data_IF_338546335209
#
_entry.id   IF_338546335209
#
_cell.length_a   1.000
_cell.length_b   1.000
_cell.length_c   1.000
_cell.angle_alpha   90.00
_cell.angle_beta   90.00
_cell.angle_gamma   90.00
#
_symmetry.space_group_name_H-M   'P 1'
#
loop_
_entity.id
_entity.type
_entity.pdbx_description
1 polymer ?
#
# COMPACT_ATOMS: atom_id res chain seq x y z
N UNK A 1 12.74 20.52 -1.35
CA UNK A 1 12.51 19.46 -0.25
C UNK A 1 10.90 19.74 -0.68
N UNK A 2 9.92 18.44 -0.79
CA UNK A 2 8.56 18.31 -0.98
C UNK A 2 7.64 17.57 0.49
N UNK A 3 6.47 17.64 0.84
CA UNK A 3 6.04 16.74 1.55
C UNK A 3 4.58 17.23 1.07
N UNK A 4 3.89 15.94 1.05
CA UNK A 4 2.46 15.65 0.48
C UNK A 4 1.75 14.66 1.21
N UNK A 5 0.65 15.43 1.87
CA UNK A 5 -0.26 14.82 2.66
C UNK A 5 -1.37 14.44 2.35
N UNK A 6 -2.34 13.41 2.75
CA UNK A 6 -3.27 12.92 1.42
C UNK A 6 -4.32 12.06 2.54
N UNK A 7 -5.62 12.55 2.75
CA UNK A 7 -6.73 11.61 3.67
C UNK A 7 -7.55 11.15 1.96
N UNK A 8 -8.05 9.81 1.95
CA UNK A 8 -9.04 9.07 1.60
C UNK A 8 -10.03 9.04 2.65
N UNK A 9 -10.98 8.67 1.85
CA UNK A 9 -12.11 7.75 2.29
C UNK A 9 -12.86 7.21 0.65
N UNK A 10 -13.46 5.86 1.31
CA UNK A 10 -14.44 4.99 0.15
C UNK A 10 -15.16 4.10 1.45
N UNK A 11 -16.36 3.99 0.44
CA UNK A 11 -17.88 2.88 1.09
C UNK A 11 -18.11 2.16 -0.32
N UNK A 12 -17.53 1.01 -0.51
CA UNK A 12 -18.77 -0.38 -0.97
C UNK A 12 -19.09 -1.47 -0.55
N UNK A 13 -20.51 -1.73 -1.44
CA UNK A 13 -20.92 -2.93 -0.96
C UNK A 13 -20.68 -4.00 -1.23
N UNK A 14 -20.09 -5.38 -0.67
CA UNK A 14 -19.22 -6.62 -1.14
C UNK A 14 -19.30 -7.32 -0.68
N UNK A 15 -20.05 -7.43 0.22
CA UNK A 15 -20.98 -8.87 1.16
C UNK A 15 -22.56 -8.84 1.85
N UNK A 16 -23.38 -9.78 1.58
CA UNK A 16 -24.55 -9.85 2.10
C UNK A 16 -24.70 -10.15 3.31
N UNK A 17 -25.53 -9.53 4.19
CA UNK A 17 -25.68 -10.23 5.67
C UNK A 17 -25.87 -11.40 6.01
N UNK A 18 -25.33 -12.30 6.69
CA UNK A 18 -25.64 -13.36 6.73
C UNK A 18 -27.09 -14.18 7.39
N UNK A 19 -27.64 -13.39 7.94
CA UNK A 19 -28.83 -13.18 9.13
C UNK A 19 -29.94 -12.57 8.40
N UNK A 20 -29.75 -11.59 7.43
CA UNK A 20 -30.97 -11.12 6.49
C UNK A 20 -30.66 -10.50 5.17
N UNK A 21 -29.70 -11.48 4.64
CA UNK A 21 -29.22 -11.22 3.16
C UNK A 21 -28.81 -9.50 2.64
N UNK A 22 -29.37 -8.96 3.18
CA UNK A 22 -29.04 -7.34 2.79
C UNK A 22 -27.31 -7.34 2.24
N UNK A 23 -26.84 -6.07 1.59
CA UNK A 23 -25.60 -6.03 1.15
C UNK A 23 -25.05 -4.95 2.73
N UNK A 24 -24.24 -5.47 3.07
CA UNK A 24 -23.63 -4.66 4.41
C UNK A 24 -22.16 -3.60 3.50
N UNK A 25 -22.58 -2.37 3.91
CA UNK A 25 -21.65 -1.44 3.46
C UNK A 25 -19.99 -1.79 4.41
N UNK A 26 -19.01 -2.20 3.47
CA UNK A 26 -18.00 -1.77 3.96
C UNK A 26 -17.20 -0.27 4.24
N UNK A 27 -16.70 0.19 4.91
CA UNK A 27 -15.81 1.09 5.32
C UNK A 27 -14.61 1.32 5.27
N UNK A 28 -13.48 2.27 4.55
CA UNK A 28 -12.55 2.16 4.79
C UNK A 28 -12.07 4.15 4.30
N UNK A 29 -10.37 4.40 5.37
CA UNK A 29 -10.16 5.16 4.91
C UNK A 29 -8.49 5.50 5.15
N UNK A 30 -8.01 6.11 4.61
CA UNK A 30 -6.84 6.00 4.58
C UNK A 30 -6.06 7.72 4.49
N UNK A 31 -4.45 7.30 5.40
CA UNK A 31 -3.95 8.82 5.25
C UNK A 31 -2.49 8.05 4.89
N UNK A 32 -2.05 8.76 3.39
CA UNK A 32 -0.61 8.65 3.20
C UNK A 32 0.52 10.54 3.59
N UNK A 33 1.39 10.07 3.65
CA UNK A 33 2.56 10.69 3.94
C UNK A 33 3.69 10.32 3.09
N UNK A 34 4.00 12.04 2.01
CA UNK A 34 5.18 11.22 1.02
C UNK A 34 6.12 12.47 1.46
N UNK A 35 7.31 12.01 1.57
CA UNK A 35 8.67 13.23 1.69
C UNK A 35 9.63 12.74 0.88
N UNK A 36 9.40 13.89 -0.07
CA UNK A 36 10.88 13.31 -1.60
C UNK A 36 11.49 14.81 -0.92
N UNK A 37 13.13 14.75 -1.32
CA UNK A 37 14.46 15.59 -0.65
C UNK A 37 15.15 15.03 -2.05
N UNK A 38 16.10 15.92 -2.60
CA UNK A 38 17.22 16.47 -3.57
C UNK A 38 18.30 15.84 -2.92
N UNK A 39 19.08 15.45 -2.51
CA UNK A 39 20.26 15.50 -2.25
C UNK A 39 21.15 15.99 -3.29
N UNK A 40 21.17 15.85 -3.93
CA UNK A 40 22.01 16.12 -5.25
C UNK A 40 21.05 16.69 -6.84
N UNK A 41 21.43 17.51 -7.62
CA UNK A 41 20.07 17.67 -8.74
C UNK A 41 20.22 16.42 -9.37
N UNK A 42 20.81 15.55 -9.54
CA UNK A 42 20.67 14.35 -10.11
C UNK A 42 20.35 12.85 -8.75
N UNK A 43 20.25 13.32 -7.32
CA UNK A 43 19.48 12.59 -6.83
C UNK A 43 18.56 13.04 -5.73
N UNK A 44 17.31 12.18 -5.52
CA UNK A 44 16.49 12.14 -4.99
C UNK A 44 15.83 11.14 -4.33
N UNK A 45 16.08 11.37 -3.30
CA UNK A 45 15.04 10.07 -2.39
C UNK A 45 13.84 10.62 -2.16
N UNK A 46 13.20 9.40 -2.14
CA UNK A 46 11.31 9.36 -1.25
C UNK A 46 11.00 8.74 -0.80
N UNK A 47 10.33 9.21 0.48
CA UNK A 47 9.82 8.17 1.59
C UNK A 47 8.44 8.12 1.24
N UNK A 48 7.49 7.19 1.24
CA UNK A 48 6.09 7.01 1.46
C UNK A 48 5.44 6.55 2.73
N UNK A 49 4.97 6.89 3.60
CA UNK A 49 4.24 6.25 4.79
C UNK A 49 2.43 6.05 4.60
N UNK A 50 1.84 4.72 4.03
CA UNK A 50 0.92 4.57 4.39
C UNK A 50 0.29 4.15 4.81
N UNK A 51 -0.95 4.29 5.75
CA UNK A 51 -1.97 4.24 6.87
C UNK A 51 -3.22 3.92 6.33
N UNK A 52 -3.76 2.55 6.53
CA UNK A 52 -5.56 2.23 5.79
C UNK A 52 -6.03 1.85 7.33
N UNK A 53 -7.04 2.34 7.49
CA UNK A 53 -8.00 2.08 8.51
C UNK A 53 -9.45 1.36 8.05
N UNK A 54 -9.57 0.18 8.45
CA UNK A 54 -10.56 -0.73 7.44
C UNK A 54 -11.45 -1.26 9.21
N UNK A 55 -12.66 -0.38 9.49
CA UNK A 55 -13.52 -0.34 10.38
C UNK A 55 -15.02 -1.08 10.28
N UNK A 56 -15.47 -1.34 9.21
CA UNK A 56 -16.38 -1.65 9.04
C UNK A 56 -16.43 -2.76 7.86
N UNK A 57 -16.69 -3.97 7.52
CA UNK A 57 -17.05 -4.73 6.64
C UNK A 57 -15.71 -5.50 5.88
N UNK A 58 -14.84 -5.08 6.44
CA UNK A 58 -13.56 -5.59 5.66
C UNK A 58 -13.20 -5.46 4.33
N UNK A 59 -14.03 -4.08 3.52
CA UNK A 59 -14.12 -3.84 2.30
C UNK A 59 -12.51 -3.44 1.56
N UNK A 60 -12.51 -4.46 0.58
CA UNK A 60 -11.67 -4.05 -0.69
C UNK A 60 -10.35 -4.70 -0.66
N UNK A 61 -9.87 -5.47 0.23
CA UNK A 61 -9.36 -6.78 -0.46
C UNK A 61 -10.03 -7.68 -0.94
N UNK A 62 -9.48 -8.33 -2.51
CA UNK A 62 -9.78 -9.29 -3.44
C UNK A 62 -9.06 -10.36 -2.61
N UNK A 63 -10.31 -11.43 -1.94
CA UNK A 63 -10.07 -12.73 -1.61
C UNK A 63 -10.45 -12.83 0.03
N UNK A 64 -11.09 -11.33 1.01
CA UNK A 64 -12.05 -11.49 1.85
C UNK A 64 -13.49 -11.97 1.38
N UNK A 65 -14.19 -12.83 1.93
CA UNK A 65 -15.36 -13.21 1.84
C UNK A 65 -16.19 -13.61 3.27
N UNK A 66 -14.82 -13.57 3.99
CA UNK A 66 -15.45 -13.83 5.53
C UNK A 66 -15.68 -12.36 6.27
N UNK A 67 -16.73 -12.43 7.47
CA UNK A 67 -17.24 -11.68 8.39
C UNK A 67 -16.30 -11.22 9.16
N UNK A 68 -15.28 -10.02 8.78
CA UNK A 68 -14.39 -9.52 10.51
C UNK A 68 -14.72 -8.39 10.01
N UNK A 69 -14.74 -7.88 11.34
CA UNK A 69 -15.05 -6.18 11.93
C UNK A 69 -13.83 -5.94 12.34
N UNK A 70 -12.96 -6.24 12.02
CA UNK A 70 -11.27 -6.34 12.48
C UNK A 70 -10.07 -5.94 10.99
N UNK A 71 -9.34 -5.01 11.88
CA UNK A 71 -8.76 -4.03 10.56
C UNK A 71 -7.47 -5.23 9.94
N UNK A 72 -7.96 -5.52 8.64
CA UNK A 72 -7.19 -6.77 8.27
C UNK A 72 -5.54 -6.17 7.31
N UNK A 73 -5.74 -4.62 6.77
CA UNK A 73 -4.92 -3.89 6.51
C UNK A 73 -4.10 -3.04 7.07
N UNK A 74 -2.22 -3.50 7.32
CA UNK A 74 -1.57 -2.14 8.49
C UNK A 74 -1.15 -1.32 7.43
N UNK A 75 -0.52 -0.67 8.26
CA UNK A 75 0.27 0.47 7.29
C UNK A 75 1.23 -0.35 6.48
N UNK A 76 1.91 0.84 5.32
CA UNK A 76 2.59 0.40 4.81
C UNK A 76 3.68 1.33 4.51
N UNK A 77 4.76 1.14 4.39
CA UNK A 77 6.42 2.27 4.54
C UNK A 77 6.85 1.76 3.06
N UNK A 78 7.48 2.51 2.16
CA UNK A 78 7.60 2.75 0.52
C UNK A 78 9.05 3.64 0.78
N UNK A 79 10.17 2.96 0.36
CA UNK A 79 11.37 4.06 0.35
C UNK A 79 11.61 3.94 -1.03
N UNK A 80 11.95 5.06 -1.90
CA UNK A 80 12.17 5.11 -3.34
C UNK A 80 13.87 5.94 -3.54
N UNK A 81 13.90 5.80 -4.00
CA UNK A 81 15.12 6.32 -4.35
C UNK A 81 15.24 6.47 -6.42
N UNK A 82 15.51 8.18 -6.69
CA UNK A 82 16.02 8.31 -8.43
C UNK A 82 16.93 8.62 -8.49
N UNK A 83 17.72 8.39 -9.30
CA UNK A 83 19.22 8.85 -9.55
C UNK A 83 19.08 8.91 -11.27
N UNK A 84 19.36 10.56 -11.73
CA UNK A 84 19.74 10.53 -13.21
C UNK A 84 20.79 10.53 -13.61
N UNK A 85 21.22 8.74 -14.42
CA UNK A 85 23.06 9.10 -14.51
C UNK A 85 23.25 9.65 -16.17
N UNK A 86 22.13 10.32 -16.98
CA UNK A 86 22.15 11.45 -17.57
C UNK A 86 20.28 12.10 -17.90
N UNK A 87 20.47 13.32 -18.75
CA UNK A 87 19.28 13.99 -18.98
C UNK A 87 18.07 13.00 -19.61
N UNK A 88 18.43 11.88 -20.28
CA UNK A 88 17.77 11.00 -20.92
C UNK A 88 17.96 9.68 -20.48
N UNK A 89 18.35 9.41 -19.07
CA UNK A 89 18.48 8.09 -18.26
C UNK A 89 18.29 8.25 -17.25
N UNK A 90 17.15 7.84 -16.34
CA UNK A 90 16.75 7.62 -14.69
C UNK A 90 16.80 6.53 -14.20
N UNK A 91 17.86 6.51 -13.24
CA UNK A 91 17.15 4.91 -12.39
C UNK A 91 16.48 5.20 -11.28
N UNK A 92 15.60 4.32 -11.34
CA UNK A 92 14.40 4.11 -9.74
C UNK A 92 14.94 2.63 -9.20
N UNK A 93 14.72 3.16 -8.08
CA UNK A 93 14.98 1.63 -6.88
C UNK A 93 13.79 2.61 -5.63
N UNK A 94 12.88 1.57 -5.98
CA UNK A 94 11.39 1.18 -4.54
C UNK A 94 11.69 -0.01 -3.85
N UNK A 95 11.93 0.45 -2.48
CA UNK A 95 11.51 -0.79 -1.34
C UNK A 95 10.21 -0.70 -0.61
N UNK A 96 9.53 -1.80 -0.66
CA UNK A 96 8.31 -1.48 0.11
C UNK A 96 7.93 -2.67 0.99
N UNK A 97 7.81 -2.17 2.00
CA UNK A 97 7.18 -2.96 3.25
C UNK A 97 6.05 -2.67 3.97
N UNK A 98 5.22 -3.58 3.85
CA UNK A 98 3.66 -4.30 4.18
C UNK A 98 3.81 -4.85 5.12
N UNK A 99 3.02 -3.92 5.65
CA UNK A 99 3.00 -4.75 7.41
C UNK A 99 1.16 -4.75 7.37
N UNK A 100 0.50 -5.60 8.10
CA UNK A 100 -0.29 -6.36 8.80
C UNK A 100 -0.75 -6.89 10.13
N UNK A 101 -1.95 -7.07 10.61
CA UNK A 101 -2.44 -6.99 11.68
C UNK A 101 -2.56 -8.37 11.94
N UNK A 102 -3.55 -9.08 10.85
CA UNK A 102 -3.40 -10.42 10.69
C UNK A 102 -2.63 -11.33 9.26
N UNK A 103 -2.35 -11.85 9.24
CA UNK A 103 -1.49 -12.87 8.30
C UNK A 103 -2.58 -12.94 7.05
N UNK A 104 -1.99 -11.94 6.30
CA UNK A 104 -3.52 -11.60 4.76
C UNK A 104 -2.36 -12.14 3.44
N UNK A 105 -1.04 -12.28 3.85
CA UNK A 105 -0.24 -12.41 2.32
C UNK A 105 -0.15 -13.88 2.57
N UNK A 106 -0.84 -14.20 1.40
CA UNK A 106 -0.38 -15.90 0.97
C UNK A 106 0.92 -15.94 1.00
N UNK A 107 1.71 -16.78 1.31
CA UNK A 107 2.96 -17.24 0.60
C UNK A 107 2.66 -18.77 0.41
N UNK A 108 2.86 -18.55 -1.11
CA UNK A 108 2.59 -19.05 -2.50
C UNK A 108 3.25 -20.68 -2.51
N UNK A 109 5.11 -20.73 -1.35
CA UNK A 109 6.04 -21.55 -0.94
C UNK A 109 5.43 -22.03 -0.04
N UNK A 110 5.37 -21.24 1.23
CA UNK A 110 5.41 -22.03 2.62
C UNK A 110 3.80 -22.75 2.65
N UNK A 111 2.39 -21.99 1.80
CA UNK A 111 1.46 -22.76 2.07
C UNK A 111 0.59 -22.38 3.28
N UNK A 112 1.32 -20.84 3.57
CA UNK A 112 1.11 -20.18 5.19
C UNK A 112 0.85 -18.72 4.67
N UNK A 113 0.38 -18.33 5.58
CA UNK A 113 -0.38 -17.18 5.41
C UNK A 113 1.13 -16.02 6.59
N UNK A 114 1.11 -15.03 6.02
CA UNK A 114 2.09 -14.25 6.72
C UNK A 114 2.17 -12.47 7.02
N UNK A 115 2.31 -12.29 7.51
CA UNK A 115 1.65 -10.88 8.52
C UNK A 115 2.64 -9.86 7.88
N UNK A 116 3.83 -9.59 7.38
CA UNK A 116 4.67 -9.00 6.37
C UNK A 116 4.75 -9.37 5.24
N UNK A 117 4.87 -8.22 4.36
CA UNK A 117 5.54 -8.75 3.27
C UNK A 117 6.59 -7.76 2.77
N UNK A 118 7.71 -7.55 1.91
CA UNK A 118 8.60 -6.70 1.13
C UNK A 118 8.85 -7.39 -0.03
N UNK A 119 8.50 -5.52 -0.96
CA UNK A 119 8.82 -5.75 -2.42
C UNK A 119 10.06 -5.05 -2.52
N UNK A 120 10.95 -5.40 -3.67
CA UNK A 120 12.07 -4.81 -4.00
C UNK A 120 11.78 -4.55 -5.37
N UNK A 121 11.89 -3.12 -6.22
CA UNK A 121 12.13 -3.04 -7.72
C UNK A 121 13.25 -1.88 -7.84
N UNK A 122 13.19 -2.43 -9.26
CA UNK A 122 14.54 -1.86 -9.67
C UNK A 122 13.51 -1.33 -11.10
N UNK A 123 14.11 -0.18 -11.70
CA UNK A 123 13.64 0.39 -13.45
C UNK A 123 14.87 1.27 -13.89
N UNK A 124 14.69 1.05 -15.17
CA UNK A 124 15.87 2.36 -15.93
C UNK A 124 14.89 2.65 -16.82
N UNK A 125 14.59 4.35 -16.66
CA UNK A 125 14.06 5.54 -17.42
C UNK A 125 14.86 5.45 -18.07
N UNK A 126 14.84 5.26 -20.06
CA UNK A 126 15.67 6.48 -21.02
C UNK A 126 14.79 6.83 -21.83
N UNK A 127 15.10 7.98 -21.88
CA UNK A 127 14.08 9.30 -23.05
C UNK A 127 15.37 8.76 -24.38
N UNK A 128 14.55 9.09 -25.69
CA UNK A 128 15.22 8.80 -26.84
C UNK A 128 15.26 10.16 -27.21
#
# INVERSE_FOLDING_TARGET
MSIFFDQWMGACGITPDPDTGDMRDAYWSGRSTLLAYKFEPRLEGVVRFDYIFNRKNGGGLLTYSSLDDHNGIGPALTLGMNYAFNLGSIFKLEYRYDWATRPIFFDTKSKGTSKCNQSLSTAVVVGL
#
